data_IF_181807883473
#
_entry.id   IF_181807883473
#
_cell.length_a   1.000
_cell.length_b   1.000
_cell.length_c   1.000
_cell.angle_alpha   90.00
_cell.angle_beta   90.00
_cell.angle_gamma   90.00
#
_symmetry.space_group_name_H-M   'P 1'
#
loop_
_entity.id
_entity.type
_entity.pdbx_description
1 polymer ?
#
# COMPACT_ATOMS: atom_id res chain seq x y z
N UNK A 1 5.18 -15.75 -0.54
CA UNK A 1 5.95 -14.49 -1.24
C UNK A 1 4.96 -13.30 -2.39
N UNK A 2 4.54 -13.75 -3.90
CA UNK A 2 4.44 -13.46 -4.63
C UNK A 2 2.79 -12.73 -4.25
N UNK A 3 2.05 -13.35 -3.68
CA UNK A 3 0.78 -12.98 -3.61
C UNK A 3 0.71 -12.01 -2.44
N UNK A 4 1.57 -11.68 -1.91
CA UNK A 4 1.41 -10.15 -1.07
C UNK A 4 1.85 -9.21 -1.80
N UNK A 5 3.04 -9.22 -2.65
CA UNK A 5 3.22 -8.15 -3.82
C UNK A 5 2.21 -7.65 -4.82
N UNK A 6 1.41 -8.59 -5.36
CA UNK A 6 0.67 -8.43 -6.24
C UNK A 6 -0.25 -7.78 -5.53
N UNK A 7 -0.94 -8.30 -4.35
CA UNK A 7 -2.39 -7.46 -3.35
C UNK A 7 -1.54 -5.86 -3.06
N UNK A 8 -0.14 -6.10 -2.71
CA UNK A 8 0.47 -4.39 -2.23
C UNK A 8 0.23 -3.68 -3.62
N UNK A 9 0.43 -3.98 -4.45
CA UNK A 9 0.20 -3.56 -6.14
C UNK A 9 -0.98 -3.06 -6.32
N UNK A 10 -2.05 -3.88 -6.39
CA UNK A 10 -3.88 -4.16 -6.57
C UNK A 10 -3.97 -2.66 -5.66
N UNK A 11 -3.64 -2.58 -3.76
CA UNK A 11 -4.26 -1.75 -3.69
C UNK A 11 -3.17 -0.61 -3.92
N UNK A 12 -2.39 -0.05 -4.32
CA UNK A 12 -1.82 0.76 -4.74
C UNK A 12 -2.68 1.66 -5.72
N UNK A 13 -3.07 0.61 -7.13
CA UNK A 13 -3.34 0.71 -7.88
C UNK A 13 -4.69 1.67 -7.98
N UNK A 14 -5.81 0.67 -7.15
CA UNK A 14 -7.28 0.83 -6.48
C UNK A 14 -7.08 2.40 -6.07
N UNK A 15 -6.06 2.41 -5.26
CA UNK A 15 -6.15 3.66 -4.21
C UNK A 15 -5.83 4.63 -4.73
N UNK A 16 -4.92 4.93 -5.99
CA UNK A 16 -4.34 6.00 -6.84
C UNK A 16 -5.60 6.06 -8.01
N UNK A 17 -6.16 5.12 -8.53
CA UNK A 17 -7.29 5.20 -9.55
C UNK A 17 -8.21 6.11 -9.01
N UNK A 18 -8.76 5.68 -7.91
CA UNK A 18 -9.84 6.20 -6.85
C UNK A 18 -9.30 7.46 -6.93
N UNK A 19 -8.70 8.20 -6.18
CA UNK A 19 -7.79 9.45 -5.60
C UNK A 19 -7.46 10.28 -6.97
N UNK A 20 -7.05 9.82 -7.75
CA UNK A 20 -6.50 10.30 -9.05
C UNK A 20 -7.55 10.57 -10.45
N UNK A 21 -8.71 9.63 -10.28
CA UNK A 21 -9.80 9.91 -11.26
C UNK A 21 -11.13 10.63 -10.69
N UNK A 22 -11.05 11.01 -9.55
CA UNK A 22 -11.93 11.28 -8.57
C UNK A 22 -12.56 12.56 -9.68
N UNK A 23 -13.80 12.80 -9.63
CA UNK A 23 -14.00 14.09 -9.95
C UNK A 23 -13.91 15.49 -9.29
N UNK A 24 -13.53 16.49 -9.76
CA UNK A 24 -13.59 17.83 -8.63
C UNK A 24 -14.74 17.75 -7.71
N UNK A 25 -16.04 17.96 -8.31
CA UNK A 25 -17.21 17.80 -7.87
C UNK A 25 -17.32 16.37 -6.72
N UNK A 26 -16.62 15.40 -6.36
CA UNK A 26 -16.55 14.56 -5.85
C UNK A 26 -15.80 14.65 -4.60
N UNK A 27 -15.13 15.19 -4.59
CA UNK A 27 -14.11 15.31 -3.21
C UNK A 27 -14.68 16.38 -1.97
N UNK A 28 -14.47 15.29 -0.83
CA UNK A 28 -15.20 15.63 -0.04
C UNK A 28 -16.03 14.73 0.30
N UNK A 29 -16.45 14.06 -0.69
CA UNK A 29 -17.67 12.76 -0.75
C UNK A 29 -17.01 11.04 0.27
N UNK A 30 -17.69 10.54 0.51
CA UNK A 30 -17.33 9.05 1.46
C UNK A 30 -16.76 8.63 -0.21
N UNK A 31 -16.61 8.62 -1.14
CA UNK A 31 -15.75 7.71 -2.33
C UNK A 31 -14.64 8.56 -1.68
N UNK A 32 -14.23 9.70 -1.89
CA UNK A 32 -13.08 10.41 -1.71
C UNK A 32 -12.24 9.77 -0.81
N UNK A 33 -12.62 9.63 0.65
CA UNK A 33 -12.58 9.05 1.87
C UNK A 33 -11.95 7.89 2.14
N UNK A 34 -13.11 6.73 1.09
CA UNK A 34 -12.54 5.47 0.80
C UNK A 34 -11.59 5.70 0.17
N UNK A 35 -10.94 6.14 -1.25
CA UNK A 35 -9.89 6.02 -1.94
C UNK A 35 -8.34 6.37 -0.58
N UNK A 36 -8.71 7.68 -0.23
CA UNK A 36 -7.29 8.00 1.03
C UNK A 36 -7.63 6.50 1.54
N UNK A 37 -8.82 5.88 2.74
CA UNK A 37 -8.53 4.89 3.11
C UNK A 37 -8.01 3.44 2.28
N UNK A 38 -8.29 3.31 1.34
CA UNK A 38 -7.08 2.62 0.32
C UNK A 38 -6.07 2.17 0.90
N UNK A 39 -5.45 4.03 0.14
CA UNK A 39 -4.14 4.44 0.24
C UNK A 39 -3.38 4.23 1.23
N UNK A 40 -3.94 4.72 2.67
CA UNK A 40 -3.02 4.01 3.80
C UNK A 40 -2.99 2.77 4.08
N UNK A 41 -3.94 2.35 3.55
CA UNK A 41 -3.87 0.64 3.57
C UNK A 41 -2.84 0.24 3.24
N UNK A 42 -2.15 0.24 2.12
CA UNK A 42 -1.71 0.37 0.98
C UNK A 42 -0.24 0.32 1.35
N UNK A 43 -0.08 1.05 2.29
CA UNK A 43 1.07 1.72 2.66
C UNK A 43 1.13 1.15 3.78
N UNK A 44 0.57 1.21 4.65
CA UNK A 44 0.77 0.10 6.00
C UNK A 44 1.57 -1.58 5.67
N UNK A 45 0.79 -2.15 4.45
CA UNK A 45 1.29 -3.41 4.33
C UNK A 45 2.46 -3.28 3.32
N UNK A 46 2.65 -1.88 3.02
CA UNK A 46 4.03 -2.62 2.22
C UNK A 46 5.10 -2.04 3.23
N UNK A 47 4.81 -1.10 4.41
CA UNK A 47 5.63 -1.35 5.28
C UNK A 47 6.00 -2.35 6.18
N UNK A 48 4.71 -3.04 6.10
CA UNK A 48 5.20 -4.39 7.45
C UNK A 48 6.14 -5.27 5.99
N UNK A 49 5.64 -5.31 4.63
CA UNK A 49 6.63 -5.85 3.54
C UNK A 49 8.04 -5.58 4.14
N UNK A 50 8.13 -4.38 3.78
CA UNK A 50 9.82 -3.87 3.64
C UNK A 50 10.38 -4.10 4.88
N UNK A 51 9.56 -3.95 6.27
CA UNK A 51 10.08 -4.45 7.83
C UNK A 51 10.70 -6.09 7.61
N UNK A 52 9.82 -6.78 7.28
CA UNK A 52 10.15 -8.35 6.97
C UNK A 52 11.27 -8.10 6.65
N UNK A 53 11.61 -7.72 4.81
CA UNK A 53 12.32 -8.27 3.80
C UNK A 53 14.12 -7.25 4.78
N UNK A 54 13.74 -6.30 5.71
CA UNK A 54 14.85 -5.85 6.45
C UNK A 54 15.37 -6.55 7.75
N UNK A 55 14.69 -7.30 8.21
CA UNK A 55 14.89 -8.15 9.62
C UNK A 55 15.79 -9.31 8.82
N UNK A 56 14.96 -9.81 7.88
CA UNK A 56 15.59 -11.17 7.50
C UNK A 56 17.02 -10.81 6.71
N UNK A 57 17.25 -9.73 6.11
CA UNK A 57 18.50 -9.48 5.45
C UNK A 57 19.34 -8.80 6.94
N UNK A 58 18.94 -8.04 8.22
CA UNK A 58 20.02 -8.45 9.29
C UNK A 58 20.20 -9.87 10.01
N UNK A 59 19.24 -10.53 9.80
CA UNK A 59 19.67 -12.18 9.99
C UNK A 59 20.40 -13.06 9.53
N UNK A 60 20.89 -12.52 8.26
CA UNK A 60 21.96 -13.04 7.38
C UNK A 60 23.22 -12.03 7.53
N UNK A 61 23.09 -10.91 7.72
CA UNK A 61 24.25 -10.34 8.35
C UNK A 61 25.30 -10.51 9.28
N UNK A 62 24.62 -11.48 10.40
CA UNK A 62 24.91 -11.64 11.65
C UNK A 62 24.97 -13.14 11.65
N UNK A 63 24.77 -13.97 10.18
CA UNK A 63 25.14 -14.92 10.58
C UNK A 63 26.79 -15.24 9.55
N UNK A 64 26.89 -14.53 9.07
CA UNK A 64 28.29 -14.21 8.29
C UNK A 64 29.15 -13.54 9.00
#
# INVERSE_FOLDING_TARGET
>A
MKWRLIRTVGFYLVGLMNTLLIRDKDIGTFKNYLGYVLIIVAIFDTYRIIRAARLEKRKEASRN
#
